data_IF_970866868179
#
_entry.id   IF_970866868179
#
_cell.length_a   1.000
_cell.length_b   1.000
_cell.length_c   1.000
_cell.angle_alpha   90.00
_cell.angle_beta   90.00
_cell.angle_gamma   90.00
#
_symmetry.space_group_name_H-M   'P 1'
#
loop_
_entity.id
_entity.type
_entity.pdbx_description
1 polymer ?
#
# COMPACT_ATOMS: atom_id res chain seq x y z
N UNK A 1 -18.34 -18.22 13.93
CA UNK A 1 -17.42 -19.22 12.87
C UNK A 1 -16.90 -19.05 11.47
N UNK A 2 -17.58 -17.69 10.37
CA UNK A 2 -17.48 -17.37 9.70
C UNK A 2 -16.23 -16.74 9.51
N UNK A 3 -15.84 -15.94 10.04
CA UNK A 3 -14.89 -14.56 10.36
C UNK A 3 -13.28 -14.98 10.75
N UNK A 4 -13.97 -16.55 11.15
CA UNK A 4 -12.54 -17.56 11.98
C UNK A 4 -11.97 -18.09 11.08
N UNK A 5 -12.94 -18.65 9.99
CA UNK A 5 -12.87 -19.21 8.86
C UNK A 5 -12.12 -18.72 7.72
N UNK A 6 -12.04 -17.38 7.28
CA UNK A 6 -12.37 -16.35 6.80
C UNK A 6 -10.65 -16.12 6.80
N UNK A 7 -10.50 -15.64 8.44
CA UNK A 7 -9.64 -15.48 8.62
C UNK A 7 -8.04 -16.16 8.54
N UNK A 8 -8.77 -17.29 8.76
CA UNK A 8 -7.67 -18.70 8.79
C UNK A 8 -7.00 -18.96 6.91
N UNK A 9 -7.89 -18.66 6.45
CA UNK A 9 -7.63 -18.76 4.90
C UNK A 9 -6.70 -18.13 4.27
N UNK A 10 -7.10 -16.51 4.60
CA UNK A 10 -6.50 -15.39 4.38
C UNK A 10 -5.12 -15.58 5.02
N UNK A 11 -4.91 -15.91 6.54
CA UNK A 11 -3.47 -15.84 7.05
C UNK A 11 -2.43 -17.29 6.07
N UNK A 12 -3.40 -18.23 6.31
CA UNK A 12 -2.49 -19.01 5.02
C UNK A 12 -2.26 -18.40 3.57
N UNK A 13 -3.02 -17.74 2.81
CA UNK A 13 -2.72 -17.28 1.68
C UNK A 13 -1.29 -15.86 1.73
N UNK A 14 -1.38 -15.25 3.15
CA UNK A 14 -0.54 -14.68 2.83
C UNK A 14 0.91 -15.43 3.57
N UNK A 15 1.29 -16.26 4.16
CA UNK A 15 2.20 -16.81 4.01
C UNK A 15 2.63 -17.54 3.36
N UNK A 16 1.82 -18.13 2.65
CA UNK A 16 2.18 -18.53 0.81
C UNK A 16 2.95 -17.09 -0.07
N UNK A 17 1.60 -16.43 -0.21
CA UNK A 17 2.67 -15.33 -0.78
C UNK A 17 3.89 -14.68 -0.58
N UNK A 18 3.99 -14.30 1.20
CA UNK A 18 5.26 -13.95 1.63
C UNK A 18 6.69 -14.94 1.47
N UNK A 19 6.37 -16.51 1.53
CA UNK A 19 7.37 -17.47 1.35
C UNK A 19 7.78 -17.30 -0.30
N UNK A 20 6.56 -17.57 -1.13
CA UNK A 20 7.12 -17.28 -2.78
C UNK A 20 8.01 -15.69 -2.81
N UNK A 21 7.61 -14.78 -2.03
CA UNK A 21 8.15 -13.55 -1.66
C UNK A 21 9.54 -13.64 -1.51
N UNK A 22 9.87 -13.92 -0.20
CA UNK A 22 11.33 -14.60 0.30
C UNK A 22 12.15 -15.63 -1.00
N UNK A 23 11.58 -16.49 -1.38
CA UNK A 23 12.49 -17.42 -2.29
C UNK A 23 13.09 -16.80 -3.37
N UNK A 24 12.29 -16.15 -3.91
CA UNK A 24 12.31 -15.15 -5.23
C UNK A 24 13.57 -13.96 -4.81
N UNK A 25 13.71 -13.50 -3.56
CA UNK A 25 14.66 -12.20 -3.52
C UNK A 25 15.60 -13.29 -3.15
N UNK A 26 15.69 -14.26 -2.23
CA UNK A 26 17.05 -15.08 -2.12
C UNK A 26 17.64 -15.54 -3.51
N UNK A 27 17.42 -15.79 -4.12
CA UNK A 27 17.37 -15.89 -5.39
C UNK A 27 18.25 -15.27 -5.94
N UNK A 28 17.75 -14.09 -6.14
CA UNK A 28 18.30 -12.59 -6.75
C UNK A 28 19.03 -12.19 -6.45
N UNK A 29 19.12 -12.21 -4.75
CA UNK A 29 20.83 -11.84 -4.03
C UNK A 29 21.53 -12.48 -4.38
N UNK A 30 21.14 -13.92 -4.17
CA UNK A 30 22.21 -15.08 -5.02
C UNK A 30 22.95 -14.63 -6.06
N UNK A 31 22.02 -14.43 -7.04
CA UNK A 31 22.36 -14.26 -8.43
C UNK A 31 23.36 -12.76 -8.58
N UNK A 32 23.13 -11.74 -7.71
CA UNK A 32 23.25 -10.18 -7.59
C UNK A 32 24.99 -10.82 -7.12
N UNK A 33 25.02 -11.67 -5.95
CA UNK A 33 26.52 -12.00 -5.64
C UNK A 33 27.24 -12.99 -6.51
N UNK A 34 27.01 -14.05 -7.44
CA UNK A 34 27.45 -14.68 -7.91
C UNK A 34 27.55 -14.12 -9.56
N UNK A 35 27.35 -13.27 -10.07
CA UNK A 35 27.35 -12.29 -11.26
C UNK A 35 27.55 -11.01 -11.05
N UNK A 36 28.28 -9.90 -10.74
CA UNK A 36 28.46 -9.09 -10.22
C UNK A 36 28.35 -7.69 -11.49
N UNK A 37 28.34 -8.07 -12.24
CA UNK A 37 28.46 -7.50 -13.39
C UNK A 37 27.37 -7.32 -14.12
N UNK A 38 26.55 -8.14 -13.75
CA UNK A 38 24.45 -7.72 -13.86
C UNK A 38 23.99 -7.11 -13.03
N UNK A 39 24.63 -6.47 -12.13
CA UNK A 39 23.74 -6.01 -10.99
C UNK A 39 22.75 -5.26 -11.16
N UNK A 40 22.65 -4.46 -12.24
CA UNK A 40 21.70 -3.21 -12.72
C UNK A 40 20.79 -4.20 -13.15
N UNK A 41 20.49 -5.11 -13.58
CA UNK A 41 19.89 -6.15 -14.24
C UNK A 41 18.99 -7.16 -13.54
N UNK A 42 19.77 -7.44 -12.02
CA UNK A 42 19.20 -8.34 -10.97
C UNK A 42 18.33 -7.30 -10.09
N UNK A 43 19.32 -5.75 -9.71
CA UNK A 43 18.30 -4.92 -8.84
C UNK A 43 17.17 -4.58 -9.50
N UNK A 44 16.69 -4.92 -11.03
CA UNK A 44 15.64 -4.11 -11.33
C UNK A 44 14.66 -5.20 -11.31
N UNK A 45 15.01 -6.75 -11.02
CA UNK A 45 14.06 -7.99 -11.20
C UNK A 45 13.95 -7.74 -9.14
N UNK A 46 14.89 -7.68 -8.56
CA UNK A 46 14.48 -7.43 -6.86
C UNK A 46 13.40 -6.42 -6.52
N UNK A 47 13.63 -5.31 -7.17
CA UNK A 47 12.64 -3.89 -7.26
C UNK A 47 11.40 -4.42 -7.65
N UNK A 48 11.25 -5.22 -8.91
CA UNK A 48 9.77 -5.63 -9.31
C UNK A 48 8.97 -6.61 -8.54
N UNK A 49 9.66 -7.79 -8.33
CA UNK A 49 9.60 -8.79 -7.34
C UNK A 49 8.78 -8.04 -5.98
N UNK A 50 9.84 -7.00 -5.45
CA UNK A 50 9.10 -6.16 -4.04
C UNK A 50 7.75 -5.61 -4.57
N UNK A 51 7.89 -4.91 -5.57
CA UNK A 51 6.85 -4.16 -6.24
C UNK A 51 5.45 -5.02 -6.34
N UNK A 52 5.27 -6.03 -6.79
CA UNK A 52 4.25 -7.40 -6.55
C UNK A 52 3.94 -7.44 -5.60
N UNK A 53 4.87 -7.95 -4.46
CA UNK A 53 4.69 -8.49 -3.37
C UNK A 53 3.81 -7.50 -2.38
N UNK A 54 3.75 -6.03 -2.40
CA UNK A 54 3.74 -4.99 -1.35
C UNK A 54 2.40 -4.86 -1.98
N UNK A 55 2.23 -4.82 -3.87
CA UNK A 55 0.92 -4.54 -4.46
C UNK A 55 0.00 -5.77 -4.02
N UNK A 56 0.17 -7.04 -4.26
CA UNK A 56 -0.50 -7.95 -3.63
C UNK A 56 -0.98 -8.30 -2.11
N UNK A 57 -0.33 -7.70 -0.91
CA UNK A 57 -0.31 -7.37 0.45
C UNK A 57 -1.46 -6.08 0.76
N UNK A 58 -1.82 -4.96 -0.32
CA UNK A 58 -2.41 -4.05 -0.40
C UNK A 58 -3.82 -4.63 -0.53
N UNK A 59 -3.39 -5.17 -1.32
CA UNK A 59 -4.91 -5.77 -2.24
C UNK A 59 -5.55 -6.88 -1.35
N UNK A 60 -4.72 -7.57 -0.46
CA UNK A 60 -5.07 -8.85 0.40
C UNK A 60 -5.95 -8.04 1.89
N UNK A 61 -4.92 -6.73 2.42
CA UNK A 61 -5.00 -5.68 3.24
C UNK A 61 -6.58 -4.96 3.13
N UNK A 62 -7.17 -4.59 2.07
CA UNK A 62 -8.27 -4.23 1.49
C UNK A 62 -9.49 -5.10 1.52
N UNK A 63 -9.27 -6.63 1.24
CA UNK A 63 -10.13 -7.51 1.54
C UNK A 63 -10.15 -7.86 2.82
N UNK A 64 -9.69 -7.57 3.71
CA UNK A 64 -9.53 -8.22 4.91
C UNK A 64 -10.08 -6.84 5.98
N UNK A 65 -10.08 -5.74 5.86
CA UNK A 65 -10.44 -4.90 6.52
C UNK A 65 -12.62 -4.37 6.17
N UNK A 66 -12.48 -4.99 4.93
CA UNK A 66 -14.27 -4.85 4.59
C UNK A 66 -15.12 -6.63 4.81
N UNK A 67 -14.09 -7.30 5.45
CA UNK A 67 -14.75 -8.70 5.73
C UNK A 67 -14.25 -8.78 7.27
N UNK A 68 -13.40 -8.29 7.91
CA UNK A 68 -13.56 -8.35 9.52
C UNK A 68 -13.54 -7.25 10.33
N UNK A 69 -14.13 -7.12 10.91
CA UNK A 69 -14.90 -6.01 11.91
C UNK A 69 -13.57 -6.22 13.33
N UNK A 70 -13.11 -5.27 13.56
CA UNK A 70 -12.45 -4.98 14.89
C UNK A 70 -11.17 -5.89 14.33
N UNK A 71 -10.37 -4.97 12.87
CA UNK A 71 -8.61 -5.61 13.20
C UNK A 71 -7.87 -5.69 14.65
N UNK A 72 -6.98 -6.55 14.65
CA UNK A 72 -6.09 -6.07 15.64
C UNK A 72 -4.73 -5.46 15.39
N UNK A 73 -4.01 -4.94 16.18
CA UNK A 73 -3.19 -3.92 16.12
C UNK A 73 -1.96 -4.21 14.99
N UNK A 74 -1.49 -5.49 14.75
CA UNK A 74 -0.37 -5.86 14.37
C UNK A 74 -1.07 -6.50 12.80
N UNK A 75 -2.51 -6.69 12.73
CA UNK A 75 -2.65 -6.87 11.44
C UNK A 75 -2.71 -5.38 10.56
N UNK A 76 -3.05 -3.97 11.50
CA UNK A 76 -3.43 -3.20 10.74
C UNK A 76 -2.03 -2.11 10.66
N UNK A 77 -1.08 -2.30 11.42
CA UNK A 77 0.62 -2.30 11.30
C UNK A 77 1.32 -2.55 10.21
N UNK A 78 1.15 -4.09 9.83
CA UNK A 78 1.08 -4.47 8.84
C UNK A 78 1.07 -4.31 7.53
N UNK A 79 -0.36 -3.91 7.59
CA UNK A 79 -1.12 -3.17 6.32
C UNK A 79 -0.58 -2.00 6.28
N UNK A 80 0.14 -0.81 6.93
CA UNK A 80 0.13 0.72 6.97
C UNK A 80 1.82 0.04 6.41
N UNK A 81 2.46 -0.68 6.85
CA UNK A 81 4.01 -0.98 5.95
C UNK A 81 4.02 -1.42 5.10
N UNK A 82 2.95 -1.66 4.59
CA UNK A 82 2.67 -2.34 3.07
C UNK A 82 2.04 -1.23 2.18
N UNK A 83 1.59 -0.24 2.77
CA UNK A 83 1.17 0.87 1.87
C UNK A 83 1.87 2.23 2.12
N UNK A 84 3.04 2.20 3.47
CA UNK A 84 3.90 3.15 3.06
C UNK A 84 5.25 2.99 2.06
N UNK A 85 5.09 1.77 2.12
CA UNK A 85 6.34 0.70 0.94
C UNK A 85 5.66 1.42 -0.51
N UNK A 86 4.40 0.78 -0.86
CA UNK A 86 3.82 1.58 -1.85
C UNK A 86 4.03 3.43 -1.93
N UNK A 87 3.82 3.88 -1.07
CA UNK A 87 3.56 5.38 -1.37
C UNK A 87 5.04 5.79 -1.96
N UNK A 88 6.18 5.67 -1.36
CA UNK A 88 7.31 5.65 -1.42
C UNK A 88 7.54 4.77 -3.05
N UNK A 89 7.45 3.99 -2.91
CA UNK A 89 7.70 3.03 -4.69
C UNK A 89 7.28 4.22 -5.73
N UNK A 90 5.71 4.80 -5.32
CA UNK A 90 5.07 5.53 -6.53
C UNK A 90 5.61 7.13 -6.23
N UNK A 91 5.89 7.43 -5.60
CA UNK A 91 6.14 8.93 -5.28
C UNK A 91 7.96 8.52 -5.62
N UNK A 92 8.47 8.02 -5.65
CA UNK A 92 9.95 7.73 -6.11
C UNK A 92 10.15 7.33 -7.61
N UNK A 93 9.15 7.09 -8.49
CA UNK A 93 9.01 6.56 -9.69
C UNK A 93 8.43 8.32 -10.12
N UNK A 94 9.18 9.42 -10.70
CA UNK A 94 9.01 10.72 -10.88
C UNK A 94 8.43 10.45 -12.49
N UNK A 95 7.55 9.07 -12.90
CA UNK A 95 7.26 9.09 -14.07
C UNK A 95 5.53 9.35 -14.23
N UNK A 96 5.39 10.91 -14.96
CA UNK A 96 3.94 10.86 -14.68
C UNK A 96 3.11 10.19 -15.82
N UNK A 97 2.58 8.93 -15.70
CA UNK A 97 1.56 7.68 -16.13
C UNK A 97 0.46 7.60 -15.67
N UNK A 98 -0.27 7.37 -16.49
CA UNK A 98 -1.96 6.92 -16.22
C UNK A 98 -1.72 6.25 -15.07
N UNK A 99 -1.14 4.93 -15.14
CA UNK A 99 -1.17 4.27 -13.86
C UNK A 99 -0.59 4.77 -12.89
N UNK A 100 0.55 5.50 -12.43
CA UNK A 100 1.13 6.00 -11.35
C UNK A 100 0.03 7.16 -10.87
N UNK A 101 -1.05 7.87 -11.39
CA UNK A 101 -2.52 8.29 -11.13
C UNK A 101 -3.40 7.28 -10.39
N UNK A 102 -3.73 5.82 -11.03
CA UNK A 102 -4.65 5.28 -10.70
C UNK A 102 -3.72 4.46 -9.56
N UNK A 103 -2.56 4.11 -9.13
CA UNK A 103 -2.26 3.26 -7.90
C UNK A 103 -2.27 4.51 -7.02
N UNK A 104 -1.82 5.58 -6.76
CA UNK A 104 -2.18 6.85 -5.95
C UNK A 104 -3.34 7.19 -5.00
N UNK A 105 -4.24 6.66 -6.28
CA UNK A 105 -5.90 7.16 -5.49
C UNK A 105 -6.08 5.51 -4.93
N UNK A 106 -5.89 4.61 -5.26
CA UNK A 106 -6.36 3.29 -4.83
C UNK A 106 -5.85 3.18 -3.47
N UNK A 107 -4.00 3.57 -3.18
CA UNK A 107 -3.85 3.38 -2.66
C UNK A 107 -4.24 4.58 -0.77
N UNK A 108 -4.87 5.96 -1.83
CA UNK A 108 -5.29 6.70 -0.86
C UNK A 108 -6.71 6.14 -0.20
N UNK A 109 -7.32 5.73 -0.91
CA UNK A 109 -8.50 4.93 -1.01
C UNK A 109 -8.33 3.62 0.66
N UNK A 110 -6.97 2.96 0.40
CA UNK A 110 -6.59 1.61 1.47
C UNK A 110 -6.42 2.47 2.53
N UNK A 111 -5.43 4.16 2.61
CA UNK A 111 -5.52 4.82 3.98
C UNK A 111 -6.51 5.38 4.55
N UNK A 112 -7.59 5.79 3.89
CA UNK A 112 -9.08 6.08 3.91
C UNK A 112 -9.54 5.19 4.85
N UNK A 113 -9.21 3.88 4.50
CA UNK A 113 -10.34 2.49 5.16
C UNK A 113 -9.69 2.33 6.28
N UNK A 114 -8.52 2.47 6.47
CA UNK A 114 -7.83 1.91 7.84
C UNK A 114 -7.75 3.18 9.15
N UNK A 115 -7.93 4.32 8.34
CA UNK A 115 -7.63 5.52 9.13
C UNK A 115 -8.18 4.96 10.77
N UNK A 116 -9.76 4.82 10.76
CA UNK A 116 -10.14 5.24 11.72
C UNK A 116 -9.57 3.46 13.15
N UNK A 117 -8.87 2.61 12.30
CA UNK A 117 -8.20 2.02 13.35
C UNK A 117 -7.33 1.99 13.68
N UNK A 118 -6.32 3.22 12.98
CA UNK A 118 -4.72 3.52 13.44
C UNK A 118 -4.85 4.28 14.78
N UNK A 119 -3.79 4.04 15.27
CA UNK A 119 -3.27 4.95 16.64
C UNK A 119 -3.28 6.64 16.24
N UNK A 120 -3.58 7.28 17.38
CA UNK A 120 -3.11 8.65 16.94
C UNK A 120 -2.10 9.55 16.16
N UNK A 121 -1.10 8.75 16.79
CA UNK A 121 0.62 9.00 15.89
C UNK A 121 0.28 8.55 14.49
N UNK A 122 -0.03 7.52 14.07
CA UNK A 122 -0.51 6.64 12.52
C UNK A 122 -1.46 7.64 11.52
N UNK A 123 -2.37 7.56 12.52
CA UNK A 123 -3.06 8.79 11.43
C UNK A 123 -2.72 10.09 11.35
N UNK A 124 -1.95 10.77 11.84
CA UNK A 124 -1.27 12.29 11.43
C UNK A 124 -0.08 11.69 10.08
N UNK A 125 0.14 10.79 10.66
CA UNK A 125 1.02 9.76 9.54
C UNK A 125 0.07 10.04 7.97
N UNK A 126 -0.64 9.21 8.22
CA UNK A 126 -1.45 9.39 6.95
C UNK A 126 -1.88 10.64 6.89
N UNK A 127 -2.53 11.22 7.60
CA UNK A 127 -2.87 12.77 6.69
C UNK A 127 -2.13 13.56 6.23
N UNK A 128 -0.41 12.89 6.61
CA UNK A 128 -0.02 13.83 6.04
C UNK A 128 0.61 13.21 4.40
N UNK A 129 0.51 11.71 4.25
CA UNK A 129 0.53 10.77 3.18
C UNK A 129 -0.74 11.27 2.28
N UNK A 130 -1.88 11.32 2.84
CA UNK A 130 -2.66 11.77 2.05
C UNK A 130 -2.90 13.28 1.32
N UNK A 131 -2.46 13.93 2.16
CA UNK A 131 -2.09 15.23 1.48
C UNK A 131 -1.17 15.39 0.83
N UNK A 132 0.19 14.86 0.68
CA UNK A 132 0.89 15.15 -0.47
C UNK A 132 0.19 14.11 -1.84
N UNK A 133 -0.50 12.95 -1.44
CA UNK A 133 -0.95 12.60 -2.62
C UNK A 133 -2.28 13.46 -3.97
N UNK A 134 -2.93 14.00 -2.71
CA UNK A 134 -3.79 14.62 -3.20
C UNK A 134 -2.97 16.15 -3.89
N UNK A 135 -2.19 16.55 -3.54
CA UNK A 135 -1.44 17.23 -3.81
C UNK A 135 -0.65 17.35 -5.37
N UNK A 136 -0.10 15.74 -5.54
CA UNK A 136 0.49 15.29 -6.40
C UNK A 136 -0.14 15.16 -7.88
N UNK A 137 -1.80 14.71 -7.29
CA UNK A 137 -2.78 13.80 -8.08
C UNK A 137 -3.18 15.68 -8.82
N UNK A 138 -3.68 16.39 -8.44
CA UNK A 138 -3.42 18.05 -8.72
C UNK A 138 -2.79 18.66 -9.37
N UNK A 139 -1.54 18.34 -9.06
CA UNK A 139 -0.77 19.04 -10.05
C UNK A 139 -0.24 18.41 -11.39
N UNK A 140 -0.71 16.93 -11.15
CA UNK A 140 0.08 16.09 -12.63
C UNK A 140 -0.67 15.51 -12.64
N UNK A 141 -1.33 14.72 -12.35
CA UNK A 141 -2.47 13.35 -13.58
C UNK A 141 -3.89 14.10 -13.30
N UNK A 142 -5.01 14.61 -12.11
CA UNK A 142 -6.19 14.30 -12.30
C UNK A 142 -6.99 15.97 -12.83
N UNK A 143 -7.79 15.68 -13.52
CA UNK A 143 -8.68 16.83 -14.01
C UNK A 143 -9.29 17.01 -12.27
N UNK A 144 -9.72 18.50 -11.75
CA UNK A 144 -9.95 18.15 -10.21
C UNK A 144 -11.76 17.78 -10.13
N UNK A 145 -12.13 17.32 -11.60
CA UNK A 145 -13.75 16.94 -11.32
C UNK A 145 -13.69 15.34 -11.90
N UNK A 146 -12.53 15.01 -11.89
CA UNK A 146 -12.51 12.92 -11.74
C UNK A 146 -12.84 12.59 -10.39
N UNK A 147 -14.15 11.95 -10.98
CA UNK A 147 -14.81 11.18 -9.91
C UNK A 147 -13.99 10.54 -8.94
N UNK A 148 -13.06 9.82 -8.84
CA UNK A 148 -11.96 9.06 -8.17
C UNK A 148 -11.44 10.01 -7.27
N UNK A 149 -10.85 11.17 -7.90
CA UNK A 149 -9.93 12.15 -7.23
C UNK A 149 -11.10 12.67 -5.99
N UNK A 150 -12.48 13.38 -6.76
CA UNK A 150 -13.57 13.82 -5.42
C UNK A 150 -13.60 13.15 -4.65
N UNK A 151 -13.94 11.63 -4.57
CA UNK A 151 -14.24 10.46 -3.70
C UNK A 151 -12.52 10.79 -2.69
N UNK A 152 -11.50 10.80 -3.25
CA UNK A 152 -10.30 10.67 -2.43
C UNK A 152 -10.66 12.08 -1.22
N UNK A 153 -10.31 13.13 -2.16
CA UNK A 153 -10.79 14.30 -1.67
C UNK A 153 -11.89 15.03 -0.11
N UNK A 154 -12.61 14.12 -0.70
CA UNK A 154 -13.83 14.45 0.28
C UNK A 154 -13.76 13.06 1.52
N UNK A 155 -13.13 12.18 1.12
CA UNK A 155 -12.50 11.34 2.52
C UNK A 155 -11.77 11.85 3.40
N UNK A 156 -11.03 12.66 2.54
CA UNK A 156 -9.82 12.75 3.27
C UNK A 156 -10.15 14.59 3.92
N UNK A 157 -11.14 15.39 3.71
CA UNK A 157 -11.67 15.86 4.13
C UNK A 157 -12.89 15.29 5.53
N UNK A 158 -12.97 14.33 5.41
CA UNK A 158 -14.13 14.12 6.93
C UNK A 158 -13.06 13.44 7.83
N UNK A 159 -11.89 12.79 7.47
CA UNK A 159 -11.08 12.45 8.74
C UNK A 159 -9.81 14.57 8.91
N UNK A 160 -10.07 14.95 8.47
CA UNK A 160 -8.93 16.50 8.53
C UNK A 160 -9.47 17.01 9.58
N UNK A 161 -11.05 16.34 9.87
CA UNK A 161 -11.97 17.19 10.82
C UNK A 161 -12.33 16.45 12.29
N UNK A 162 -11.20 15.58 12.15
CA UNK A 162 -11.33 13.98 13.24
C UNK A 162 -10.31 14.70 14.44
N UNK A 163 -10.05 15.92 14.58
CA UNK A 163 -8.66 16.42 15.53
C UNK A 163 -9.21 16.15 17.13
N UNK A 164 -8.80 15.02 17.38
CA UNK A 164 -7.90 14.84 18.25
C UNK A 164 -8.59 15.19 20.05
N UNK A 165 -9.74 14.71 20.00
CA UNK A 165 -9.89 14.25 21.43
C UNK A 165 -9.28 12.88 22.53
#
# INVERSE_FOLDING_TARGET
VRDSRYKSEWNKTRKDVTRVYQKYIRIIQSLSSTYPNYIQITSKYEFQICAYYHDAMVDMYSKLVNKIEGLNSSDVDEAINHFDWMFNYISSNNEPRAFTQTFMILLGYQYLSYYKLCNPPTKQIIQGKLTQMIQTLTIYYTPSNALSFIILKNGYRSIVGDNIN
#
